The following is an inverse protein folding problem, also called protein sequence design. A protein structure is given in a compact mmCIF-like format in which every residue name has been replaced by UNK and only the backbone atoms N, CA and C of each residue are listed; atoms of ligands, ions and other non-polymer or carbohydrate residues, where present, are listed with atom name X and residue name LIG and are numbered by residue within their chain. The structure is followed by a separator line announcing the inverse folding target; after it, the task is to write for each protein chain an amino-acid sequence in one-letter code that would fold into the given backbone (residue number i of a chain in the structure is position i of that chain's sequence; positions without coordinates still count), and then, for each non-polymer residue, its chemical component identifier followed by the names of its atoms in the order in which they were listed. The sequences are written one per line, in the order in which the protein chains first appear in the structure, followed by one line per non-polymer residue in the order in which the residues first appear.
data_IF_237994615341
#
_entry.id   IF_237994615341
#
_cell.length_a   1.000
_cell.length_b   1.000
_cell.length_c   1.000
_cell.angle_alpha   90.00
_cell.angle_beta   90.00
_cell.angle_gamma   90.00
#
_symmetry.space_group_name_H-M   'P 1'
#
loop_
_entity.id
_entity.type
_entity.pdbx_description
1 polymer ?
#
# COMPACT_ATOMS: atom_id res chain seq x y z
N UNK A 1 -6.39 60.75 46.13
CA UNK A 1 -7.66 61.52 46.03
C UNK A 1 -8.71 61.27 44.95
N UNK A 2 -10.03 60.39 44.67
CA UNK A 2 -10.89 60.02 46.10
C UNK A 2 -11.72 58.71 45.44
N UNK A 3 -11.40 57.94 46.04
CA UNK A 3 -12.91 56.88 46.86
C UNK A 3 -14.20 57.14 46.31
N UNK A 4 -14.83 56.34 45.91
CA UNK A 4 -16.15 55.32 45.99
C UNK A 4 -16.93 54.76 45.70
N UNK A 5 -16.46 53.39 46.22
CA UNK A 5 -17.92 52.61 46.67
C UNK A 5 -18.70 52.07 45.20
N UNK A 6 -19.08 50.89 45.02
CA UNK A 6 -20.45 49.88 45.56
C UNK A 6 -21.52 49.98 45.72
N UNK A 7 -21.85 49.01 45.10
CA UNK A 7 -23.12 48.77 45.58
C UNK A 7 -23.31 47.15 44.94
N UNK A 8 -24.02 46.00 46.05
CA UNK A 8 -24.12 45.08 45.84
C UNK A 8 -25.61 44.67 45.21
N UNK A 9 -25.64 43.70 44.85
CA UNK A 9 -27.38 43.40 44.56
C UNK A 9 -27.15 41.83 45.01
N UNK A 10 -27.13 41.29 46.12
CA UNK A 10 -27.86 39.66 46.94
C UNK A 10 -29.19 39.59 46.15
N UNK A 11 -29.16 38.55 45.20
CA UNK A 11 -30.80 38.18 45.42
C UNK A 11 -30.54 36.27 45.86
N UNK A 12 -31.13 35.73 46.97
CA UNK A 12 -30.63 34.38 47.22
C UNK A 12 -32.13 33.66 46.63
N UNK A 13 -31.70 31.98 46.97
CA UNK A 13 -33.10 31.29 46.72
C UNK A 13 -33.41 30.69 45.72
N UNK A 14 -33.09 29.63 45.04
CA UNK A 14 -33.47 28.60 45.75
C UNK A 14 -33.50 26.66 45.49
N UNK A 15 -32.98 25.94 46.16
CA UNK A 15 -32.53 24.20 46.04
C UNK A 15 -33.37 23.68 45.52
N UNK A 16 -32.92 23.01 44.67
CA UNK A 16 -33.59 21.90 43.59
C UNK A 16 -32.81 21.04 44.03
N UNK A 17 -33.11 20.01 44.93
CA UNK A 17 -32.07 19.06 45.50
C UNK A 17 -32.87 17.96 43.94
N UNK A 18 -32.57 17.72 42.72
CA UNK A 18 -32.67 16.77 42.11
C UNK A 18 -31.67 15.11 42.81
N UNK A 19 -32.60 14.22 43.40
CA UNK A 19 -32.15 12.98 43.49
C UNK A 19 -32.11 12.43 42.38
N UNK A 20 -31.59 12.53 41.79
CA UNK A 20 -31.09 11.64 40.19
C UNK A 20 -30.24 10.02 40.90
N UNK A 21 -31.92 8.89 40.76
CA UNK A 21 -31.47 7.27 41.27
C UNK A 21 -29.92 7.33 40.84
N UNK A 22 -29.38 6.60 41.32
CA UNK A 22 -28.36 5.87 40.96
C UNK A 22 -28.87 4.03 40.67
N UNK A 23 -29.23 4.49 39.44
CA UNK A 23 -29.22 2.50 38.95
C UNK A 23 -28.16 1.87 38.67
N UNK A 24 -27.67 1.23 39.38
CA UNK A 24 -26.80 0.02 39.26
C UNK A 24 -26.93 -0.53 38.47
N UNK A 25 -26.63 -0.51 36.66
CA UNK A 25 -26.73 -1.30 35.86
C UNK A 25 -25.19 -2.15 36.26
N UNK A 26 -25.81 -3.56 36.68
CA UNK A 26 -24.91 -4.81 36.53
C UNK A 26 -24.58 -4.82 35.04
N UNK A 27 -22.79 -4.56 35.21
CA UNK A 27 -22.22 -4.90 34.29
C UNK A 27 -22.22 -6.27 33.63
N UNK A 28 -22.75 -6.73 32.40
CA UNK A 28 -22.96 -7.84 31.73
C UNK A 28 -21.61 -8.03 31.27
N UNK A 29 -20.65 -8.90 32.74
CA UNK A 29 -19.49 -9.57 31.88
C UNK A 29 -19.54 -10.17 30.54
N UNK A 30 -18.80 -9.74 29.64
CA UNK A 30 -19.10 -10.30 28.02
C UNK A 30 -17.68 -11.45 28.51
N UNK A 31 -18.30 -12.48 28.50
CA UNK A 31 -17.18 -13.48 28.26
C UNK A 31 -16.20 -13.36 27.41
N UNK A 32 -14.79 -13.61 27.35
CA UNK A 32 -14.12 -13.08 26.48
C UNK A 32 -14.47 -14.17 25.28
N UNK A 33 -14.55 -13.64 24.11
CA UNK A 33 -14.62 -13.72 22.68
C UNK A 33 -13.83 -15.07 22.24
N UNK A 34 -14.04 -16.33 22.13
CA UNK A 34 -13.42 -17.75 21.93
C UNK A 34 -12.05 -17.16 20.86
N UNK A 35 -11.04 -17.70 21.42
CA UNK A 35 -9.61 -17.96 21.25
C UNK A 35 -9.66 -17.87 19.67
N UNK A 36 -9.49 -16.89 18.54
CA UNK A 36 -8.79 -17.04 17.06
C UNK A 36 -8.34 -18.00 16.90
N UNK A 37 -8.56 -19.38 16.99
CA UNK A 37 -7.68 -20.48 16.23
C UNK A 37 -7.27 -20.39 14.82
N UNK A 38 -5.74 -19.67 14.58
CA UNK A 38 -5.14 -19.62 13.34
C UNK A 38 -4.73 -20.45 12.95
N UNK A 39 -6.04 -20.94 12.29
CA UNK A 39 -5.85 -22.28 11.61
C UNK A 39 -4.84 -21.59 9.87
N UNK A 40 -3.78 -22.23 9.87
CA UNK A 40 -2.66 -22.03 8.42
C UNK A 40 -4.10 -22.51 7.35
N UNK A 41 -4.72 -21.67 6.52
CA UNK A 41 -5.47 -22.12 5.84
C UNK A 41 -4.71 -22.70 4.31
N UNK A 42 -5.17 -23.59 4.07
CA UNK A 42 -4.94 -24.47 2.93
C UNK A 42 -4.61 -23.54 1.81
N UNK A 43 -3.33 -23.31 1.49
CA UNK A 43 -3.07 -22.50 0.40
C UNK A 43 -3.89 -22.69 -0.78
N UNK A 44 -4.91 -21.96 -1.84
CA UNK A 44 -5.64 -22.54 -3.23
C UNK A 44 -7.02 -22.95 -3.30
N UNK A 45 -7.67 -22.91 -2.06
CA UNK A 45 -9.07 -23.81 -2.06
C UNK A 45 -9.95 -22.75 -1.77
N UNK A 46 -9.39 -21.09 -1.33
CA UNK A 46 -10.75 -20.32 -0.53
C UNK A 46 -10.86 -18.86 -1.19
N UNK A 47 -11.57 -18.57 -1.98
CA UNK A 47 -12.09 -17.07 -2.42
C UNK A 47 -12.10 -16.09 -1.11
N UNK A 48 -11.34 -15.10 -1.06
CA UNK A 48 -11.36 -13.97 -0.34
C UNK A 48 -12.90 -13.02 -0.29
N UNK A 49 -13.46 -12.92 0.63
CA UNK A 49 -14.83 -11.98 0.68
C UNK A 49 -13.99 -10.88 0.96
N UNK A 50 -13.20 -10.94 1.45
CA UNK A 50 -13.05 -9.21 2.75
C UNK A 50 -11.41 -9.36 2.62
N UNK A 51 -11.12 -8.18 2.96
CA UNK A 51 -9.47 -7.59 3.23
C UNK A 51 -9.94 -6.73 4.51
N UNK A 52 -9.53 -7.52 5.76
CA UNK A 52 -9.48 -6.51 7.62
C UNK A 52 -8.27 -5.97 7.20
N UNK A 53 -8.33 -4.64 7.50
CA UNK A 53 -7.28 -3.35 7.27
C UNK A 53 -6.87 -3.25 9.31
N UNK A 54 -5.52 -3.39 9.56
CA UNK A 54 -6.05 -3.16 11.19
C UNK A 54 -4.75 -2.25 11.08
N UNK A 55 -4.47 -1.57 12.03
CA UNK A 55 -3.62 -0.68 12.89
C UNK A 55 -2.05 -1.94 13.20
N UNK A 56 -1.28 -1.23 12.45
CA UNK A 56 0.20 -2.18 13.03
C UNK A 56 0.55 -1.86 14.48
N UNK A 57 1.72 -2.69 14.74
CA UNK A 57 2.24 -2.31 16.11
C UNK A 57 2.80 -0.82 15.97
N UNK A 58 3.03 -0.27 16.87
CA UNK A 58 4.13 0.87 17.08
C UNK A 58 5.36 0.69 17.06
N UNK A 59 5.72 -0.78 16.86
CA UNK A 59 7.36 -1.04 16.90
C UNK A 59 7.67 -1.59 15.13
N UNK A 60 6.68 -1.13 14.44
CA UNK A 60 6.23 -1.24 12.72
C UNK A 60 6.98 -0.68 12.01
N UNK A 61 8.65 -0.42 12.12
CA UNK A 61 9.86 0.53 11.94
C UNK A 61 9.86 0.11 10.36
N UNK A 62 9.62 -0.77 9.44
CA UNK A 62 9.08 -1.19 8.22
C UNK A 62 7.40 -1.40 7.53
N UNK A 63 7.57 -0.85 6.04
CA UNK A 63 6.32 -1.04 5.28
C UNK A 63 6.27 -2.93 5.72
N UNK A 64 6.84 -3.19 5.26
CA UNK A 64 6.76 -4.99 5.44
C UNK A 64 6.84 -5.40 6.44
N UNK A 65 6.68 -5.21 7.41
CA UNK A 65 6.77 -5.30 8.87
C UNK A 65 4.94 -4.78 9.37
N UNK A 66 4.59 -3.16 8.62
CA UNK A 66 3.89 -3.03 8.73
C UNK A 66 2.56 -3.77 8.10
N UNK A 67 3.02 -4.15 6.94
CA UNK A 67 1.69 -5.20 6.04
C UNK A 67 1.48 -6.54 6.72
N UNK A 68 2.35 -7.12 7.19
CA UNK A 68 2.00 -8.30 7.51
C UNK A 68 1.42 -8.46 8.86
N UNK A 69 0.96 -7.40 9.83
CA UNK A 69 0.47 -6.94 10.47
C UNK A 69 -0.86 -5.85 10.45
N UNK A 70 -1.13 -5.83 9.43
CA UNK A 70 -2.15 -5.07 9.07
C UNK A 70 -3.14 -5.88 8.07
N UNK A 71 -2.64 -6.99 7.44
CA UNK A 71 -3.60 -7.30 6.72
C UNK A 71 -4.02 -8.22 7.34
N UNK A 72 -5.82 -8.62 7.37
CA UNK A 72 -5.87 -9.82 7.64
C UNK A 72 -7.24 -10.40 6.59
N UNK A 73 -7.18 -11.89 5.81
CA UNK A 73 -8.10 -11.95 4.98
C UNK A 73 -9.27 -12.79 5.38
N UNK A 74 -10.42 -12.54 5.06
CA UNK A 74 -11.04 -13.43 5.22
C UNK A 74 -11.72 -14.08 4.38
N UNK A 75 -12.20 -15.23 4.26
CA UNK A 75 -12.76 -16.05 2.96
C UNK A 75 -14.40 -16.25 3.23
N UNK A 76 -14.58 -16.73 1.53
CA UNK A 76 -16.63 -16.81 2.10
C UNK A 76 -16.83 -18.18 2.87
N UNK A 77 -15.83 -19.48 3.52
CA UNK A 77 -16.10 -20.24 4.10
C UNK A 77 -16.17 -20.05 5.82
N UNK A 78 -15.78 -18.70 5.78
CA UNK A 78 -15.85 -17.90 7.10
C UNK A 78 -13.84 -18.21 7.61
N UNK A 79 -13.30 -18.77 6.93
CA UNK A 79 -11.85 -19.12 7.46
C UNK A 79 -11.33 -17.44 7.53
N UNK A 80 -9.84 -17.49 8.04
CA UNK A 80 -9.17 -16.04 8.13
C UNK A 80 -7.61 -16.52 7.84
N UNK A 81 -6.96 -16.00 7.09
CA UNK A 81 -5.36 -15.69 6.93
C UNK A 81 -4.99 -14.45 6.86
N UNK A 82 -3.29 -14.33 7.89
CA UNK A 82 -2.60 -13.30 7.42
C UNK A 82 -1.42 -13.63 6.91
N UNK A 83 -1.22 -12.92 5.87
CA UNK A 83 0.16 -12.80 5.10
C UNK A 83 1.42 -13.00 6.48
N UNK A 84 2.30 -13.56 6.15
CA UNK A 84 3.83 -13.97 6.77
C UNK A 84 4.88 -12.85 5.71
N UNK A 85 6.14 -12.82 6.85
CA UNK A 85 6.94 -12.37 6.23
C UNK A 85 7.94 -13.28 4.55
N UNK A 86 7.42 -14.40 4.49
CA UNK A 86 7.74 -15.40 4.02
C UNK A 86 6.92 -14.86 2.65
N UNK A 87 5.90 -14.57 2.55
CA UNK A 87 4.87 -14.02 1.62
C UNK A 87 4.99 -12.71 0.79
N UNK A 88 5.90 -11.69 1.72
CA UNK A 88 6.84 -10.24 1.12
C UNK A 88 7.41 -11.03 -0.15
N UNK A 89 6.86 -10.67 -1.60
CA UNK A 89 7.25 -10.59 -2.60
C UNK A 89 8.49 -9.40 -2.82
N UNK A 90 7.98 -8.29 -2.82
CA UNK A 90 8.90 -7.37 -2.54
C UNK A 90 8.79 -6.20 -1.69
N UNK A 91 9.75 -5.41 -1.28
CA UNK A 91 9.28 -4.10 -0.50
C UNK A 91 10.39 -3.24 -1.36
N UNK A 92 9.70 -1.97 -1.68
CA UNK A 92 10.31 -0.58 -2.30
C UNK A 92 9.97 0.55 -1.34
N UNK A 93 11.47 1.60 -1.09
CA UNK A 93 11.08 2.92 -0.32
C UNK A 93 11.66 3.45 -1.09
N UNK A 94 10.71 4.98 -1.40
CA UNK A 94 11.54 5.91 -2.25
C UNK A 94 10.95 6.87 -1.28
N UNK A 95 11.85 7.29 -0.49
CA UNK A 95 11.52 8.99 0.32
C UNK A 95 10.87 8.33 1.76
N UNK A 96 9.55 9.37 1.31
CA UNK A 96 8.32 8.91 2.60
C UNK A 96 7.65 7.91 1.70
N UNK A 97 7.31 7.46 0.54
CA UNK A 97 6.52 6.44 -0.05
C UNK A 97 6.72 5.48 -0.10
N UNK A 98 5.92 4.05 -0.20
CA UNK A 98 6.42 2.89 -0.25
C UNK A 98 5.73 1.60 -0.67
N UNK A 99 5.88 0.79 -1.68
CA UNK A 99 5.21 -0.17 -1.97
C UNK A 99 5.35 -1.66 -1.36
N UNK A 100 4.70 -2.46 -0.88
CA UNK A 100 4.98 -3.73 -0.34
C UNK A 100 3.71 -4.44 -1.52
N UNK A 101 4.47 -5.46 -2.18
CA UNK A 101 3.85 -6.47 -2.87
C UNK A 101 3.87 -7.74 -1.89
N UNK A 102 2.84 -8.48 -1.39
CA UNK A 102 2.42 -9.78 -0.88
C UNK A 102 1.99 -10.73 -1.65
N UNK A 103 2.31 -11.91 -1.52
CA UNK A 103 1.98 -13.06 -1.98
C UNK A 103 0.73 -13.42 -1.01
N UNK A 104 -1.04 -13.21 -2.39
CA UNK A 104 -1.66 -13.70 -1.16
C UNK A 104 -2.02 -15.12 -1.15
N UNK A 105 -1.85 -15.29 0.23
CA UNK A 105 -2.62 -16.80 1.01
C UNK A 105 -3.85 -17.33 0.23
N UNK A 106 -4.43 -16.99 -0.85
CA UNK A 106 -5.63 -16.85 -1.58
C UNK A 106 -4.68 -18.68 -2.65
N UNK A 107 -3.79 -17.87 -2.80
CA UNK A 107 -2.99 -18.87 -4.02
C UNK A 107 -1.68 -18.70 -5.02
N UNK A 108 -1.02 -19.06 -5.46
CA UNK A 108 0.02 -18.80 -6.16
C UNK A 108 0.48 -17.66 -7.21
N UNK A 109 -0.75 -17.47 -7.56
CA UNK A 109 -1.18 -16.36 -8.86
C UNK A 109 -1.98 -15.15 -8.20
N UNK A 110 -2.37 -14.71 -6.67
CA UNK A 110 -2.86 -13.66 -6.49
C UNK A 110 -2.10 -12.94 -5.59
N UNK A 111 -2.29 -11.54 -5.35
CA UNK A 111 -1.39 -10.79 -5.00
C UNK A 111 -1.78 -9.38 -4.52
N UNK A 112 -0.98 -9.15 -3.45
CA UNK A 112 -1.91 -7.79 -2.55
C UNK A 112 -0.95 -6.84 -2.66
N UNK A 113 -0.83 -5.76 -3.60
CA UNK A 113 -0.21 -4.47 -3.76
C UNK A 113 -0.61 -3.34 -2.35
N UNK A 114 0.58 -3.12 -1.40
CA UNK A 114 -0.21 -2.45 -0.62
C UNK A 114 0.67 -1.22 -0.78
N UNK A 115 0.15 0.00 -0.62
CA UNK A 115 0.67 1.75 -0.80
C UNK A 115 0.61 2.03 0.31
N UNK A 116 1.94 2.85 1.08
CA UNK A 116 2.18 3.63 2.09
C UNK A 116 3.14 4.71 1.91
N UNK A 117 2.67 5.42 3.18
CA UNK A 117 3.00 6.88 3.38
C UNK A 117 3.89 6.85 4.67
N UNK A 118 5.22 7.51 4.98
CA UNK A 118 5.78 7.86 6.31
C UNK A 118 5.35 9.21 6.52
N UNK A 119 5.43 9.14 8.00
CA UNK A 119 4.64 10.36 8.80
C UNK A 119 5.21 10.15 9.91
N UNK A 120 4.54 9.48 11.26
CA UNK A 120 4.79 9.63 12.23
C UNK A 120 5.50 7.73 11.89
N UNK A 121 5.12 7.06 11.58
CA UNK A 121 4.90 5.73 10.98
C UNK A 121 4.53 5.44 9.45
N UNK A 122 4.40 4.05 9.28
CA UNK A 122 4.17 3.99 8.09
C UNK A 122 2.37 3.46 8.57
N UNK A 123 1.92 4.40 7.23
CA UNK A 123 0.24 4.62 7.17
C UNK A 123 0.22 3.75 5.64
N UNK A 124 -1.05 2.86 5.63
CA UNK A 124 -1.28 2.15 4.86
C UNK A 124 -2.61 3.54 3.75
N UNK A 125 -2.05 3.56 2.77
CA UNK A 125 -2.67 4.57 1.73
C UNK A 125 -3.84 3.86 1.03
N UNK A 126 -3.57 2.82 0.45
CA UNK A 126 -4.06 1.96 -0.64
C UNK A 126 -3.98 0.44 -0.67
N UNK A 127 -5.28 -0.49 -0.80
CA UNK A 127 -4.42 -1.72 -1.08
C UNK A 127 -5.27 -1.93 -2.94
N UNK A 128 -4.72 -2.56 -2.84
CA UNK A 128 -4.72 -3.47 -4.80
C UNK A 128 -4.74 -4.57 -4.88
N UNK A 129 -5.48 -5.66 -4.46
CA UNK A 129 -5.86 -7.30 -4.96
C UNK A 129 -5.17 -7.05 -6.58
N UNK A 130 -4.18 -7.90 -6.81
CA UNK A 130 -4.28 -8.49 -8.06
C UNK A 130 -3.97 -9.56 -8.54
N UNK A 131 -5.01 -10.32 -9.86
CA UNK A 131 -4.39 -11.76 -10.17
C UNK A 131 -3.89 -12.40 -11.42
N UNK A 132 -3.10 -12.95 -11.56
CA UNK A 132 -2.03 -12.81 -12.91
C UNK A 132 -2.85 -14.10 -13.78
N UNK A 133 -2.91 -14.16 -14.92
CA UNK A 133 -3.62 -14.17 -15.92
C UNK A 133 -3.65 -16.38 -15.68
N UNK A 134 -5.47 -16.55 -15.74
CA UNK A 134 -5.75 -17.61 -16.10
C UNK A 134 -5.51 -18.33 -17.76
N UNK A 135 -5.11 -18.04 -18.76
CA UNK A 135 -5.08 -18.04 -19.83
C UNK A 135 -3.50 -18.18 -19.80
N UNK A 136 -3.39 -18.88 -20.99
CA UNK A 136 -2.20 -18.88 -21.48
C UNK A 136 -1.49 -17.90 -23.47
N UNK A 137 -2.62 -17.15 -23.13
CA UNK A 137 -2.72 -16.22 -24.37
C UNK A 137 -1.86 -14.79 -24.62
N UNK A 138 -1.19 -14.63 -25.37
CA UNK A 138 -0.35 -13.28 -24.99
C UNK A 138 -1.21 -12.22 -25.21
N UNK A 139 -1.03 -11.42 -23.59
CA UNK A 139 -1.44 -10.21 -23.74
C UNK A 139 -0.74 -8.66 -24.64
N UNK A 140 -1.74 -8.13 -25.28
CA UNK A 140 -1.22 -7.13 -25.79
C UNK A 140 -0.84 -6.25 -24.45
N UNK A 141 0.74 -5.80 -24.96
CA UNK A 141 1.75 -5.29 -23.89
C UNK A 141 1.27 -3.34 -24.61
N UNK A 142 0.77 -2.96 -25.72
CA UNK A 142 0.87 -1.79 -25.60
C UNK A 142 2.10 -0.70 -25.86
N UNK A 143 3.19 -1.61 -26.41
CA UNK A 143 4.64 -0.74 -26.80
C UNK A 143 5.60 -1.35 -25.56
N UNK A 144 5.01 -1.86 -24.46
CA UNK A 144 5.93 -2.39 -22.89
C UNK A 144 6.69 -3.65 -23.15
N UNK A 145 7.96 -3.19 -22.22
CA UNK A 145 8.76 -4.13 -22.81
C UNK A 145 8.67 -4.86 -21.83
N UNK A 146 7.79 -5.38 -21.30
CA UNK A 146 7.36 -6.57 -19.93
C UNK A 146 8.14 -7.70 -19.62
N UNK A 147 8.57 -8.47 -18.59
CA UNK A 147 9.57 -9.50 -18.79
C UNK A 147 8.40 -10.70 -18.70
N UNK A 148 7.10 -10.83 -19.11
CA UNK A 148 6.72 -12.00 -19.03
C UNK A 148 5.15 -11.45 -20.60
N UNK A 149 5.15 -12.76 -21.35
CA UNK A 149 3.99 -12.49 -22.27
C UNK A 149 2.37 -12.55 -22.11
N UNK A 150 2.16 -13.06 -20.97
CA UNK A 150 1.22 -12.81 -20.70
C UNK A 150 0.71 -12.58 -19.18
N UNK A 151 -0.14 -11.83 -19.50
CA UNK A 151 -0.13 -10.97 -17.77
C UNK A 151 -1.82 -10.31 -17.70
N UNK A 152 -2.23 -9.76 -16.41
CA UNK A 152 -3.23 -8.86 -16.20
C UNK A 152 -2.58 -7.67 -15.87
N UNK A 153 -3.83 -6.06 -15.83
CA UNK A 153 -3.45 -5.07 -15.74
C UNK A 153 -4.24 -4.62 -15.15
N UNK A 154 -4.06 -3.97 -13.61
CA UNK A 154 -4.91 -3.26 -12.55
C UNK A 154 -3.87 -1.90 -12.76
N UNK A 155 -5.32 -0.62 -12.33
CA UNK A 155 -4.62 0.19 -12.05
C UNK A 155 -5.43 0.95 -11.49
N UNK A 156 -4.61 1.46 -10.27
CA UNK A 156 -5.19 2.34 -8.74
C UNK A 156 -4.15 3.86 -8.60
N UNK A 157 -5.11 4.74 -8.04
CA UNK A 157 -4.89 5.85 -7.11
C UNK A 157 -4.62 5.51 -6.30
N UNK A 158 -3.40 6.15 -5.46
CA UNK A 158 -3.16 5.82 -4.20
C UNK A 158 -4.21 6.39 -2.90
N UNK A 159 -4.73 7.76 -3.59
CA UNK A 159 -6.39 8.26 -2.76
C UNK A 159 -6.67 8.97 -3.85
N UNK A 160 -7.94 9.91 -2.94
CA UNK A 160 -9.01 10.45 -4.04
C UNK A 160 -8.05 11.69 -4.15
N UNK A 161 -7.13 12.47 -3.88
CA UNK A 161 -6.73 13.76 -3.86
C UNK A 161 -6.23 13.80 -5.56
N UNK A 162 -6.37 14.83 -6.08
CA UNK A 162 -6.33 15.31 -7.25
C UNK A 162 -5.18 15.02 -8.36
N UNK A 163 -3.74 15.22 -7.04
CA UNK A 163 -2.08 14.81 -7.65
C UNK A 163 -1.72 13.50 -6.79
N UNK A 164 -2.73 12.14 -7.01
CA UNK A 164 -1.97 11.30 -5.67
C UNK A 164 -1.78 10.77 -6.80
N UNK A 165 -0.82 9.70 -6.31
CA UNK A 165 0.11 8.89 -7.09
C UNK A 165 -0.84 7.79 -7.91
N UNK A 166 -0.51 7.58 -9.16
CA UNK A 166 -0.97 6.73 -9.79
C UNK A 166 -0.11 4.99 -10.09
N UNK A 167 -0.19 3.86 -9.91
CA UNK A 167 0.27 2.89 -10.39
C UNK A 167 -0.22 1.94 -11.04
N UNK A 168 0.30 1.50 -12.33
CA UNK A 168 0.01 0.57 -13.25
C UNK A 168 0.49 -0.49 -12.62
N UNK A 169 -0.17 -1.68 -12.19
CA UNK A 169 0.99 -3.29 -12.03
C UNK A 169 0.15 -4.25 -12.85
N UNK A 170 1.43 -5.13 -12.94
CA UNK A 170 1.05 -5.96 -14.25
C UNK A 170 1.59 -7.38 -13.29
N UNK A 171 0.58 -8.35 -13.36
CA UNK A 171 0.57 -8.98 -12.90
C UNK A 171 0.37 -10.64 -14.03
N UNK A 172 1.67 -11.26 -13.73
CA UNK A 172 2.02 -12.65 -14.84
C UNK A 172 1.82 -13.91 -13.65
N UNK A 173 2.22 -14.95 -14.31
CA UNK A 173 1.98 -15.78 -13.36
C UNK A 173 2.43 -16.19 -12.31
N UNK A 174 4.19 -16.15 -12.27
CA UNK A 174 4.64 -16.01 -10.71
C UNK A 174 5.49 -14.82 -10.37
N UNK A 175 5.66 -13.73 -11.53
CA UNK A 175 6.01 -12.68 -11.14
C UNK A 175 5.23 -11.21 -11.41
N UNK A 176 5.14 -10.30 -10.73
CA UNK A 176 4.36 -8.93 -10.67
C UNK A 176 5.29 -7.97 -10.47
N UNK A 177 4.83 -7.17 -10.92
CA UNK A 177 5.60 -5.53 -11.27
C UNK A 177 4.45 -4.53 -11.18
N UNK A 178 5.11 -3.22 -10.99
CA UNK A 178 4.52 -1.79 -10.96
C UNK A 178 4.99 -0.84 -11.38
N UNK A 179 4.33 0.17 -12.16
CA UNK A 179 4.67 1.47 -12.43
C UNK A 179 4.07 2.24 -11.84
N UNK A 180 5.06 3.09 -11.17
CA UNK A 180 4.05 4.48 -10.40
C UNK A 180 4.59 5.71 -10.60
N UNK A 181 3.51 6.71 -11.35
CA UNK A 181 3.88 7.68 -11.49
C UNK A 181 3.92 8.61 -9.74
N UNK A 182 4.79 9.52 -9.52
CA UNK A 182 4.49 10.18 -7.99
C UNK A 182 5.03 11.23 -8.17
N UNK A 183 4.67 12.35 -7.54
CA UNK A 183 5.14 13.71 -7.70
C UNK A 183 6.32 13.90 -7.15
N UNK A 184 7.38 14.65 -7.52
CA UNK A 184 8.43 14.75 -7.75
C UNK A 184 9.41 14.08 -5.94
N UNK A 185 9.70 13.56 -5.62
CA UNK A 185 10.40 12.60 -4.68
C UNK A 185 11.52 13.07 -3.91
N UNK A 186 12.26 13.12 -3.08
CA UNK A 186 13.70 13.82 -2.63
C UNK A 186 14.62 12.88 -3.57
N UNK A 187 15.74 12.54 -3.99
CA UNK A 187 16.32 11.86 -4.09
C UNK A 187 17.25 11.19 -2.50
N UNK A 188 16.51 9.56 -2.80
CA UNK A 188 16.73 9.32 -1.48
C UNK A 188 18.90 9.39 -1.02
N UNK A 189 19.00 9.20 0.55
CA UNK A 189 20.18 9.20 1.15
C UNK A 189 20.85 8.21 0.66
N UNK A 190 20.17 7.17 0.57
CA UNK A 190 21.08 5.81 0.68
C UNK A 190 21.50 5.69 -1.02
N UNK A 191 22.61 4.98 -0.62
CA UNK A 191 23.15 4.67 -1.99
C UNK A 191 22.28 3.82 -3.08
N UNK A 192 22.12 4.59 -4.11
CA UNK A 192 21.65 3.95 -5.40
C UNK A 192 22.74 3.97 -6.11
N UNK A 193 22.70 2.59 -6.64
CA UNK A 193 23.77 2.68 -7.80
C UNK A 193 23.06 3.47 -8.90
N UNK A 194 23.86 4.58 -9.43
CA UNK A 194 23.57 5.61 -10.83
C UNK A 194 23.74 4.36 -12.03
N UNK A 195 22.46 4.82 -13.20
CA UNK A 195 22.79 3.68 -14.15
C UNK A 195 22.12 4.69 -15.32
N UNK A 196 22.65 4.19 -16.17
CA UNK A 196 22.08 5.23 -17.73
C UNK A 196 21.34 3.90 -18.39
N UNK A 197 19.84 4.31 -18.56
CA UNK A 197 19.07 3.45 -19.14
C UNK A 197 19.10 3.54 -20.76
N UNK A 198 19.15 2.25 -21.93
CA UNK A 198 19.38 2.13 -22.94
C UNK A 198 18.46 3.73 -23.88
N UNK A 199 17.48 4.66 -23.55
CA UNK A 199 16.76 5.37 -23.67
C UNK A 199 17.72 6.69 -23.44
N UNK A 200 18.83 6.69 -22.53
CA UNK A 200 19.76 7.89 -22.24
C UNK A 200 19.40 8.68 -21.09
N UNK A 201 18.20 7.71 -20.32
CA UNK A 201 17.40 8.28 -18.66
C UNK A 201 18.61 7.91 -17.98
N UNK A 202 19.43 9.05 -17.20
CA UNK A 202 20.03 8.51 -15.79
C UNK A 202 18.80 7.68 -15.31
N UNK A 203 19.09 6.61 -14.20
CA UNK A 203 18.04 5.59 -13.54
C UNK A 203 18.79 5.29 -12.28
N UNK A 204 18.29 5.21 -11.33
CA UNK A 204 18.47 4.98 -9.57
C UNK A 204 18.15 3.76 -9.27
N UNK A 205 19.11 2.46 -9.56
CA UNK A 205 18.63 1.48 -8.36
C UNK A 205 19.23 0.83 -7.27
N UNK A 206 18.00 0.11 -6.65
CA UNK A 206 18.04 -0.43 -5.82
C UNK A 206 17.65 -2.31 -5.56
N UNK A 207 18.68 -2.76 -5.39
CA UNK A 207 19.06 -3.93 -5.43
C UNK A 207 19.30 -5.11 -4.25
N UNK A 208 18.38 -5.41 -3.20
CA UNK A 208 18.78 -6.32 -2.11
C UNK A 208 17.78 -7.70 -2.29
N UNK A 209 18.07 -9.07 -1.34
CA UNK A 209 17.31 -9.94 -1.78
C UNK A 209 15.48 -9.93 -1.57
N UNK A 210 15.26 -8.99 -1.25
CA UNK A 210 13.49 -8.77 -1.14
C UNK A 210 12.82 -7.38 -1.89
N UNK A 211 14.45 -6.78 -2.30
CA UNK A 211 14.41 -5.25 -2.88
C UNK A 211 14.70 -5.71 -4.43
N UNK A 212 14.00 -5.30 -5.23
CA UNK A 212 14.54 -4.92 -6.93
C UNK A 212 13.36 -3.40 -7.45
N UNK A 213 13.87 -2.44 -7.42
CA UNK A 213 13.29 -1.15 -7.85
C UNK A 213 14.16 -0.03 -8.65
N UNK A 214 13.92 0.71 -9.38
CA UNK A 214 14.33 1.56 -10.23
C UNK A 214 13.64 2.71 -10.17
N UNK A 215 14.48 3.99 -10.26
CA UNK A 215 13.51 4.87 -10.52
C UNK A 215 14.24 5.97 -10.76
N UNK A 216 13.64 6.85 -11.66
CA UNK A 216 13.84 7.97 -12.43
C UNK A 216 13.40 9.49 -12.48
N UNK A 217 13.78 10.68 -12.85
CA UNK A 217 12.81 12.15 -12.80
C UNK A 217 12.21 12.23 -14.38
N UNK A 218 11.33 12.29 -14.60
CA UNK A 218 10.90 12.94 -15.82
C UNK A 218 10.15 14.31 -15.18
N UNK A 219 10.56 15.25 -15.75
CA UNK A 219 9.59 16.57 -15.13
C UNK A 219 10.12 16.78 -13.41
N UNK A 220 8.66 17.27 -13.39
CA UNK A 220 8.00 17.39 -11.86
C UNK A 220 7.89 15.88 -11.42
N UNK A 221 7.61 14.94 -12.04
CA UNK A 221 7.40 13.25 -11.77
C UNK A 221 8.47 12.29 -11.08
N UNK A 222 8.65 11.87 -10.33
CA UNK A 222 9.40 10.22 -10.07
C UNK A 222 8.59 9.56 -11.02
N UNK A 223 9.26 8.40 -11.84
CA UNK A 223 8.90 7.17 -12.24
C UNK A 223 9.34 6.32 -10.93
N UNK A 224 8.28 5.47 -10.86
CA UNK A 224 9.15 4.41 -10.17
C UNK A 224 8.78 2.89 -10.54
N UNK A 225 9.60 2.34 -10.24
CA UNK A 225 9.75 0.30 -10.79
C UNK A 225 9.80 0.10 -9.41
N UNK A 226 8.74 -1.55 -9.52
CA UNK A 226 8.90 -1.91 -8.54
C UNK A 226 8.67 -3.22 -8.63
N UNK A 227 8.83 -4.37 -7.70
CA UNK A 227 8.31 -6.11 -8.20
C UNK A 227 9.03 -7.12 -7.80
N UNK A 228 8.98 -8.73 -7.90
CA UNK A 228 9.51 -9.68 -7.80
C UNK A 228 10.17 -9.53 -8.80
N UNK A 229 10.59 -9.21 -9.52
CA UNK A 229 12.00 -9.00 -10.76
C UNK A 229 13.09 -8.65 -10.42
N UNK A 230 14.06 -9.14 -11.18
CA UNK A 230 15.35 -8.49 -11.08
C UNK A 230 15.68 -7.19 -12.21
N UNK A 231 16.35 -6.07 -11.50
CA UNK A 231 17.02 -4.93 -11.61
C UNK A 231 16.61 -4.87 -13.42
N UNK A 232 17.81 -5.81 -13.93
CA UNK A 232 17.98 -5.78 -15.83
C UNK A 232 16.30 -6.10 -16.35
N UNK A 233 15.63 -6.37 -15.67
CA UNK A 233 14.21 -6.86 -16.74
C UNK A 233 13.64 -5.23 -16.27
N UNK A 234 13.78 -4.45 -14.94
CA UNK A 234 13.13 -3.30 -14.64
C UNK A 234 13.92 -1.98 -15.58
N UNK A 235 14.91 -2.01 -15.77
CA UNK A 235 15.85 -1.14 -16.50
C UNK A 235 15.25 -1.91 -17.87
N UNK A 236 14.98 -2.69 -18.72
CA UNK A 236 14.48 -2.99 -20.06
C UNK A 236 13.14 -2.27 -20.09
N UNK A 237 12.17 -2.28 -18.81
CA UNK A 237 10.56 -2.18 -18.92
C UNK A 237 11.02 -0.21 -18.90
N UNK A 238 11.56 0.23 -18.07
CA UNK A 238 11.82 1.81 -17.73
C UNK A 238 12.06 2.56 -19.01
N UNK A 239 13.29 1.98 -19.81
CA UNK A 239 13.36 2.09 -21.29
C UNK A 239 12.35 1.96 -22.37
N UNK A 240 11.28 0.95 -21.57
CA UNK A 240 10.26 1.36 -23.11
C UNK A 240 9.33 2.44 -22.75
N UNK A 241 9.19 2.94 -21.36
CA UNK A 241 8.12 3.86 -21.20
C UNK A 241 8.01 5.12 -22.02
N UNK A 242 6.99 5.53 -22.26
CA UNK A 242 7.06 7.03 -22.66
C UNK A 242 6.94 8.18 -22.14
N UNK A 243 7.51 8.96 -21.85
CA UNK A 243 7.51 10.19 -21.17
C UNK A 243 6.25 10.51 -20.53
N UNK A 244 6.21 10.97 -18.77
CA UNK A 244 5.44 11.49 -18.27
C UNK A 244 3.81 12.08 -18.85
N UNK A 245 4.41 12.95 -19.55
CA UNK A 245 3.58 13.93 -20.22
C UNK A 245 2.81 13.35 -21.52
N UNK A 246 3.23 12.23 -22.01
CA UNK A 246 2.53 11.25 -22.51
C UNK A 246 0.65 11.21 -21.94
N UNK A 247 -0.31 11.86 -22.34
CA UNK A 247 -1.80 11.04 -22.51
C UNK A 247 -1.83 9.51 -22.51
N UNK A 248 -1.18 9.22 -22.75
CA UNK A 248 -1.43 7.21 -23.25
C UNK A 248 0.09 6.76 -21.53
N UNK A 249 0.77 7.18 -21.15
CA UNK A 249 1.85 6.93 -20.27
C UNK A 249 0.57 5.87 -18.99
N UNK A 250 1.52 4.61 -18.92
CA UNK A 250 2.87 4.00 -19.22
C UNK A 250 2.58 3.42 -20.44
N UNK A 251 1.52 3.47 -21.45
CA UNK A 251 1.62 2.62 -22.65
C UNK A 251 2.13 3.07 -23.64
N UNK A 252 2.95 2.63 -25.02
CA UNK A 252 3.19 3.73 -25.88
C UNK A 252 2.07 3.75 -26.28
N UNK A 253 1.85 5.14 -27.31
CA UNK A 253 1.38 5.52 -28.42
C UNK A 253 1.45 4.13 -29.44
N UNK A 254 0.26 3.87 -29.78
CA UNK A 254 -0.05 3.03 -31.00
C UNK A 254 0.64 3.66 -32.14
N UNK A 255 1.95 3.37 -32.87
CA UNK A 255 2.15 2.97 -34.14
C UNK A 255 1.32 3.28 -35.13
#
# INVERSE_FOLDING_TARGET
MRFTKSMTTIVLISSCVLSGCTMETKEHAVKPSAEIVSVKPTKGQNEVEEILIKEPSVDADTPGKASVEQIQLTYKNGQTAVPTKDDILSETILGQKAIVTLQSPEGPHHYIILFYEQSDRWILTGVLPATGPVTTERSDSRGLKLPFSTFTTNEMSWSDAEDAPITWTFAGKESILTVSKLPQQPMDSKPSEVVTLANGIEAYVHETKREASLFYQDGEQTVLLAGNVSVDRLKILAASLPPVTSGSFPYGGTE
#
